data_IF_142922644453
#
_entry.id   IF_142922644453
#
_cell.length_a   1.000
_cell.length_b   1.000
_cell.length_c   1.000
_cell.angle_alpha   90.00
_cell.angle_beta   90.00
_cell.angle_gamma   90.00
#
_symmetry.space_group_name_H-M   'P 1'
#
loop_
_entity.id
_entity.type
_entity.pdbx_description
1 polymer ?
#
# COMPACT_ATOMS: atom_id res chain seq x y z
N UNK A 1 -52.45 -3.21 -65.34
CA UNK A 1 -53.11 -3.05 -64.20
C UNK A 1 -53.11 -4.35 -63.19
N UNK A 2 -52.90 -4.28 -61.90
CA UNK A 2 -52.79 -2.84 -60.87
C UNK A 2 -52.71 -3.52 -59.59
N UNK A 3 -51.97 -3.40 -58.39
CA UNK A 3 -51.36 -2.02 -58.13
C UNK A 3 -49.76 -2.73 -57.27
N UNK A 4 -48.75 -1.65 -56.90
CA UNK A 4 -47.80 -1.52 -56.21
C UNK A 4 -48.38 -0.83 -54.50
N UNK A 5 -48.36 -1.43 -53.22
CA UNK A 5 -47.86 -0.65 -52.47
C UNK A 5 -47.20 -1.14 -51.35
N UNK A 6 -45.58 -0.83 -51.05
CA UNK A 6 -44.53 -0.51 -50.16
C UNK A 6 -45.70 0.33 -49.41
N UNK A 7 -45.85 0.47 -47.40
CA UNK A 7 -44.71 0.84 -47.28
C UNK A 7 -44.58 0.22 -45.53
N UNK A 8 -43.35 1.15 -44.84
CA UNK A 8 -43.65 0.77 -43.34
C UNK A 8 -42.88 -0.58 -42.82
N UNK A 9 -41.69 -0.52 -42.11
CA UNK A 9 -40.90 -0.07 -40.70
C UNK A 9 -41.90 -0.72 -39.78
N UNK A 10 -41.39 -2.01 -39.74
CA UNK A 10 -41.43 -2.43 -38.37
C UNK A 10 -40.04 -2.47 -37.75
N UNK A 11 -39.66 -1.22 -36.98
CA UNK A 11 -38.72 -1.13 -36.52
C UNK A 11 -38.74 -1.41 -35.13
N UNK A 12 -38.26 -3.17 -35.30
CA UNK A 12 -38.14 -3.45 -34.21
C UNK A 12 -37.38 -3.39 -32.79
N UNK A 13 -37.88 -2.61 -31.97
CA UNK A 13 -36.28 -2.20 -31.40
C UNK A 13 -35.85 -3.03 -30.26
N UNK A 14 -34.27 -2.86 -30.37
CA UNK A 14 -33.03 -3.71 -29.48
C UNK A 14 -34.00 -4.05 -28.27
N UNK A 15 -33.29 -5.30 -27.90
CA UNK A 15 -32.99 -5.99 -26.57
C UNK A 15 -30.98 -5.82 -26.94
N UNK A 16 -30.99 -4.41 -26.13
CA UNK A 16 -29.57 -4.30 -25.84
C UNK A 16 -30.41 -4.59 -24.47
N UNK A 17 -29.05 -4.87 -23.21
CA UNK A 17 -29.32 -5.32 -22.04
C UNK A 17 -30.18 -6.27 -21.69
N UNK A 18 -28.77 -7.27 -21.33
CA UNK A 18 -29.31 -8.85 -20.73
C UNK A 18 -27.75 -8.81 -20.15
N UNK A 19 -27.14 -8.09 -20.08
CA UNK A 19 -26.61 -8.14 -18.97
C UNK A 19 -26.94 -7.87 -17.25
N UNK A 20 -26.52 -8.66 -16.07
CA UNK A 20 -25.63 -9.48 -15.59
C UNK A 20 -25.26 -10.79 -15.53
N UNK A 21 -24.71 -11.43 -15.73
CA UNK A 21 -23.73 -12.30 -15.22
C UNK A 21 -22.65 -12.84 -14.16
N UNK A 22 -22.17 -11.26 -13.33
CA UNK A 22 -21.64 -11.67 -12.52
C UNK A 22 -21.92 -12.35 -11.41
N UNK A 23 -21.66 -13.81 -11.89
CA UNK A 23 -22.21 -14.81 -10.92
C UNK A 23 -21.04 -14.49 -9.80
N UNK A 24 -20.75 -13.86 -8.58
CA UNK A 24 -19.89 -13.85 -7.42
C UNK A 24 -20.39 -14.93 -7.15
N UNK A 25 -19.65 -15.95 -6.88
CA UNK A 25 -19.60 -17.01 -5.79
C UNK A 25 -17.99 -17.98 -6.41
N UNK A 26 -17.10 -17.52 -5.46
CA UNK A 26 -15.80 -18.35 -5.08
C UNK A 26 -15.87 -18.44 -3.59
N UNK A 27 -16.15 -19.04 -2.66
CA UNK A 27 -16.72 -19.36 -1.49
C UNK A 27 -15.16 -19.68 -1.21
N UNK A 28 -13.80 -19.96 -1.50
CA UNK A 28 -12.76 -20.09 -1.25
C UNK A 28 -12.66 -19.75 -0.02
N UNK A 29 -12.20 -20.12 0.96
CA UNK A 29 -11.60 -20.32 2.41
C UNK A 29 -9.88 -20.04 2.35
N UNK A 30 -9.67 -19.80 1.14
CA UNK A 30 -8.10 -18.87 0.64
C UNK A 30 -7.81 -17.98 1.80
N UNK A 31 -6.78 -18.23 2.60
CA UNK A 31 -6.38 -17.03 3.90
C UNK A 31 -6.28 -16.03 2.47
N UNK A 32 -6.96 -15.06 3.01
CA UNK A 32 -6.91 -13.32 2.63
C UNK A 32 -5.72 -12.63 2.14
N UNK A 33 -5.34 -12.41 1.20
CA UNK A 33 -3.74 -12.15 0.82
C UNK A 33 -3.25 -10.93 1.63
N UNK A 34 -4.24 -9.75 1.99
CA UNK A 34 -3.79 -8.79 3.20
C UNK A 34 -3.37 -9.39 4.14
N UNK A 35 -3.25 -10.72 4.97
CA UNK A 35 -2.92 -11.51 6.30
C UNK A 35 -1.06 -11.84 6.09
N UNK A 36 -1.16 -11.97 4.50
CA UNK A 36 0.62 -11.74 4.22
C UNK A 36 0.94 -11.00 3.89
N UNK A 37 0.10 -9.45 3.46
CA UNK A 37 1.09 -8.25 3.51
C UNK A 37 1.34 -7.86 5.39
N UNK A 38 -0.32 -7.82 5.99
CA UNK A 38 0.09 -7.79 7.09
C UNK A 38 0.86 -8.47 8.12
N UNK A 39 1.21 -9.39 7.76
CA UNK A 39 2.31 -10.48 8.51
C UNK A 39 3.75 -10.12 8.10
N UNK A 40 3.91 -9.58 6.66
CA UNK A 40 5.31 -9.07 5.96
C UNK A 40 5.31 -7.32 6.72
N UNK A 41 4.31 -6.21 6.89
CA UNK A 41 4.50 -5.60 7.22
C UNK A 41 4.61 -5.13 9.05
N UNK A 42 4.33 -6.35 9.54
CA UNK A 42 4.24 -6.43 11.11
C UNK A 42 5.72 -6.70 11.49
N UNK A 43 6.14 -7.86 10.78
CA UNK A 43 7.75 -8.58 10.49
C UNK A 43 8.78 -7.21 10.59
N UNK A 44 8.71 -6.30 9.22
CA UNK A 44 9.29 -5.11 9.00
C UNK A 44 9.22 -4.18 10.07
N UNK A 45 7.95 -3.91 10.51
CA UNK A 45 8.11 -3.04 12.02
C UNK A 45 8.69 -3.77 13.09
N UNK A 46 8.33 -5.04 13.35
CA UNK A 46 9.30 -5.65 14.71
C UNK A 46 10.56 -5.70 14.20
N UNK A 47 11.20 -5.55 12.43
CA UNK A 47 12.86 -5.83 13.06
C UNK A 47 13.08 -4.40 12.95
N UNK A 48 12.32 -3.05 12.61
CA UNK A 48 12.96 -1.85 12.35
C UNK A 48 13.35 -1.51 13.94
N UNK A 49 12.19 -1.76 15.08
CA UNK A 49 11.87 -1.39 16.53
C UNK A 49 12.78 -2.28 17.19
N UNK A 50 12.86 -3.49 17.31
CA UNK A 50 13.35 -3.89 17.77
C UNK A 50 15.39 -4.36 17.84
N UNK A 51 15.64 -3.30 16.61
CA UNK A 51 16.93 -3.13 16.57
C UNK A 51 16.88 -2.05 17.02
N UNK A 52 16.44 -0.79 16.60
CA UNK A 52 16.45 0.92 17.32
C UNK A 52 16.77 0.67 18.45
N UNK A 53 15.44 0.51 18.74
CA UNK A 53 15.82 0.86 20.75
C UNK A 53 16.58 0.27 21.53
N UNK A 54 16.95 -1.27 21.87
CA UNK A 54 17.78 -1.49 22.43
C UNK A 54 19.31 -1.54 22.29
N UNK A 55 19.67 -1.65 20.86
CA UNK A 55 20.75 -1.16 20.64
C UNK A 55 21.60 0.58 20.92
N UNK A 56 20.59 1.21 20.75
CA UNK A 56 20.58 2.84 21.11
C UNK A 56 20.53 2.62 22.70
N UNK A 57 19.80 1.58 23.42
CA UNK A 57 19.77 1.99 25.11
C UNK A 57 21.45 1.39 25.55
N UNK A 58 22.05 0.35 25.24
CA UNK A 58 23.50 0.18 25.19
C UNK A 58 24.31 1.06 25.13
N UNK A 59 24.32 1.66 23.66
CA UNK A 59 25.44 2.53 23.31
C UNK A 59 25.10 3.82 24.35
N UNK A 60 23.68 4.31 24.29
CA UNK A 60 23.80 5.47 25.44
C UNK A 60 24.96 5.51 26.05
N UNK A 61 25.02 4.88 27.49
CA UNK A 61 26.04 5.22 28.53
C UNK A 61 27.32 5.52 27.92
N UNK A 62 27.40 4.30 27.11
CA UNK A 62 28.83 5.06 26.20
C UNK A 62 29.39 6.49 25.96
N UNK A 63 27.89 7.33 25.14
CA UNK A 63 28.11 8.28 24.22
C UNK A 63 27.88 9.26 25.67
N UNK A 64 27.06 9.18 26.56
CA UNK A 64 27.09 10.03 27.94
C UNK A 64 28.27 10.00 28.63
N UNK A 65 29.36 9.07 28.94
CA UNK A 65 30.57 8.71 29.68
C UNK A 65 31.94 9.54 28.64
N UNK A 66 31.53 9.11 27.42
CA UNK A 66 32.96 9.60 26.38
C UNK A 66 33.07 10.63 25.74
N UNK A 67 31.64 11.51 25.65
CA UNK A 67 31.23 12.81 24.96
C UNK A 67 30.03 13.80 25.78
N UNK A 68 29.82 13.43 26.67
CA UNK A 68 29.32 14.60 28.07
C UNK A 68 27.74 14.39 27.02
N UNK A 69 27.36 14.01 26.32
CA UNK A 69 26.04 13.56 25.59
C UNK A 69 25.11 13.99 26.85
N UNK A 70 23.79 15.10 26.41
CA UNK A 70 22.59 14.49 27.14
C UNK A 70 21.79 13.68 26.36
N UNK A 71 20.77 13.04 27.27
CA UNK A 71 19.82 12.09 26.92
C UNK A 71 18.63 13.17 26.15
N UNK A 72 18.41 14.05 25.84
CA UNK A 72 17.77 14.86 25.07
C UNK A 72 18.63 15.17 23.78
N UNK A 73 19.57 15.16 24.12
CA UNK A 73 20.76 15.20 22.44
C UNK A 73 20.45 13.49 21.69
N UNK A 74 20.48 12.78 22.75
CA UNK A 74 20.17 11.52 21.67
C UNK A 74 18.17 11.35 21.15
N UNK A 75 17.70 11.82 22.11
CA UNK A 75 16.25 11.88 21.93
C UNK A 75 15.87 12.91 20.38
N UNK A 76 16.69 14.03 20.55
CA UNK A 76 16.05 15.04 19.45
C UNK A 76 17.18 14.26 18.07
N UNK A 77 18.02 13.81 18.14
CA UNK A 77 18.60 12.77 16.67
C UNK A 77 17.33 11.79 16.35
N UNK A 78 16.63 11.12 17.20
CA UNK A 78 15.53 9.99 17.35
C UNK A 78 14.69 11.10 16.25
N UNK A 79 14.23 12.39 17.02
CA UNK A 79 13.37 13.13 16.47
C UNK A 79 13.17 13.34 14.97
N UNK A 80 14.62 13.84 14.66
CA UNK A 80 15.16 14.46 13.33
C UNK A 80 14.97 13.23 12.10
N UNK A 81 15.62 12.06 13.58
CA UNK A 81 15.29 11.03 12.37
C UNK A 81 14.09 10.11 11.70
N UNK A 82 13.11 10.51 12.74
CA UNK A 82 12.05 10.18 12.52
C UNK A 82 11.01 11.03 11.59
N UNK A 83 11.48 12.57 11.53
CA UNK A 83 10.85 13.62 11.11
C UNK A 83 11.78 12.92 9.15
N UNK A 84 12.68 12.92 8.89
CA UNK A 84 13.49 12.07 7.93
C UNK A 84 12.98 11.31 7.64
N UNK A 85 12.90 10.60 8.09
CA UNK A 85 12.35 8.70 7.78
C UNK A 85 10.76 9.36 7.05
N UNK A 86 9.37 9.87 7.95
CA UNK A 86 8.67 10.26 7.42
C UNK A 86 8.02 11.43 6.18
N UNK A 87 9.17 11.79 5.97
CA UNK A 87 9.51 13.05 4.82
C UNK A 87 9.67 11.95 3.69
N UNK A 88 10.60 11.49 4.11
CA UNK A 88 11.24 10.36 2.81
C UNK A 88 10.18 8.84 2.40
N UNK A 89 9.39 8.95 3.43
CA UNK A 89 8.54 7.28 3.28
C UNK A 89 7.04 8.29 2.22
N UNK A 90 6.99 9.92 2.72
CA UNK A 90 6.03 10.50 2.33
C UNK A 90 6.35 10.56 0.22
N UNK A 91 7.30 10.80 -0.03
CA UNK A 91 7.71 10.73 -1.30
C UNK A 91 8.06 9.32 -1.72
N UNK A 92 8.86 8.54 -1.67
CA UNK A 92 8.66 6.78 -1.76
C UNK A 92 7.42 6.36 -1.90
N UNK A 93 6.46 6.70 -0.79
CA UNK A 93 5.22 6.42 -1.40
C UNK A 93 4.30 7.09 -2.54
N UNK A 94 4.70 8.04 -2.78
CA UNK A 94 4.01 8.61 -3.82
C UNK A 94 4.83 8.50 -5.20
N UNK A 95 6.14 7.98 -5.23
CA UNK A 95 7.06 6.94 -5.89
C UNK A 95 6.17 5.93 -6.88
N UNK A 96 5.95 5.01 -5.61
CA UNK A 96 5.56 3.91 -5.72
C UNK A 96 4.35 3.58 -6.03
N UNK A 97 3.34 4.29 -5.84
CA UNK A 97 2.00 4.62 -6.49
C UNK A 97 2.08 5.12 -7.93
N UNK A 98 2.99 5.46 -8.57
CA UNK A 98 3.28 6.15 -9.73
C UNK A 98 3.61 5.08 -10.59
N UNK A 99 5.02 4.38 -9.97
CA UNK A 99 5.78 3.55 -10.99
C UNK A 99 5.24 1.88 -10.75
N UNK A 100 4.37 1.87 -9.87
CA UNK A 100 4.26 0.37 -9.38
C UNK A 100 5.13 -0.07 -8.48
N UNK A 101 5.18 -1.09 -7.44
CA UNK A 101 5.50 -1.42 -6.81
C UNK A 101 6.47 -2.59 -7.19
N UNK A 102 6.69 -2.65 -8.65
CA UNK A 102 7.33 -3.55 -9.31
C UNK A 102 9.12 -3.24 -9.57
N UNK A 103 9.25 -1.71 -8.82
CA UNK A 103 10.49 -1.08 -9.24
C UNK A 103 11.21 -1.29 -7.90
N UNK A 104 10.21 -1.54 -6.92
CA UNK A 104 10.96 -1.50 -5.72
C UNK A 104 11.46 -3.33 -4.93
N UNK A 105 11.72 -4.15 -5.69
CA UNK A 105 12.42 -5.61 -6.21
C UNK A 105 13.08 -5.72 -6.26
N UNK A 106 13.95 -4.89 -6.94
CA UNK A 106 15.44 -5.13 -7.46
C UNK A 106 16.44 -4.58 -6.73
#
# INVERSE_FOLDING_TARGET
>A
MSQTPSPQRHLAMRPRERLPRVLYSRPMRRVFAGWWIAAAASMASFAAVTFFNPVLGAITPELQAEYGWSTASIALTMVIGGIGGGVIATFVGHIADRHGWRWLLF
#
